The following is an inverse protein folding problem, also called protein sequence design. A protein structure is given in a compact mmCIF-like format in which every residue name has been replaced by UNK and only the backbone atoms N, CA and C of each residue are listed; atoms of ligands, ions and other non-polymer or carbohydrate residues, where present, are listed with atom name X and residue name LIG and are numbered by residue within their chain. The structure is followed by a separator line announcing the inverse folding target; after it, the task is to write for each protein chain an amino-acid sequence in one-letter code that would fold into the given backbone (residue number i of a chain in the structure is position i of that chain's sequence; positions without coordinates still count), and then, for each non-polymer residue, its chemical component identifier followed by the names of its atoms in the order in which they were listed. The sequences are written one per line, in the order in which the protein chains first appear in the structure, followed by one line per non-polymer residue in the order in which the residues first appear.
data_IF_328766500667
#
_entry.id   IF_328766500667
#
_cell.length_a   1.000
_cell.length_b   1.000
_cell.length_c   1.000
_cell.angle_alpha   90.00
_cell.angle_beta   90.00
_cell.angle_gamma   90.00
#
_symmetry.space_group_name_H-M   'P 1'
#
loop_
_entity.id
_entity.type
_entity.pdbx_description
1 polymer ?
#
# COMPACT_ATOMS: atom_id res chain seq x y z
N UNK A 1 8.72 -2.35 23.10
CA UNK A 1 7.80 -2.25 21.67
C UNK A 1 7.42 -1.03 21.52
N UNK A 2 8.07 -0.77 20.15
CA UNK A 2 8.01 0.40 19.50
C UNK A 2 6.81 0.87 18.52
N UNK A 3 5.65 1.58 19.05
CA UNK A 3 4.73 2.20 18.12
C UNK A 3 4.87 1.46 16.37
N UNK A 4 4.08 1.23 16.28
CA UNK A 4 3.81 0.96 14.72
C UNK A 4 2.26 1.66 14.57
N UNK A 5 2.57 2.53 13.22
CA UNK A 5 2.11 3.18 12.42
C UNK A 5 1.90 4.33 11.79
N UNK A 6 0.71 5.10 11.63
CA UNK A 6 1.42 6.54 11.11
C UNK A 6 0.37 7.24 11.20
N UNK A 7 0.69 8.48 10.90
CA UNK A 7 -0.02 10.26 11.45
C UNK A 7 -0.11 10.86 10.08
N UNK A 8 -0.81 12.12 9.91
CA UNK A 8 -1.03 13.02 8.87
C UNK A 8 -0.02 14.18 9.26
N UNK A 9 0.50 15.02 8.58
CA UNK A 9 1.20 16.07 8.64
C UNK A 9 0.29 16.90 7.50
N UNK A 10 0.26 18.56 7.93
CA UNK A 10 -0.10 19.41 6.90
C UNK A 10 1.27 19.52 6.20
N UNK A 11 1.04 20.11 4.75
CA UNK A 11 1.73 20.47 4.04
C UNK A 11 1.79 21.92 3.41
N UNK A 12 1.86 22.59 3.66
CA UNK A 12 2.21 24.78 3.53
C UNK A 12 3.60 24.81 2.71
N UNK A 13 2.82 25.82 1.43
CA UNK A 13 3.83 26.57 0.73
C UNK A 13 3.41 28.20 0.46
N UNK A 14 4.50 28.77 1.38
CA UNK A 14 4.06 30.32 1.23
C UNK A 14 2.56 30.23 1.96
N UNK A 15 2.74 29.83 3.43
CA UNK A 15 1.74 29.91 4.21
C UNK A 15 0.43 29.15 3.78
N UNK A 16 0.19 28.91 2.28
CA UNK A 16 -0.54 27.79 1.82
C UNK A 16 -0.60 26.68 2.12
N UNK A 17 -1.81 26.01 2.59
CA UNK A 17 -2.24 24.58 2.45
C UNK A 17 -2.07 24.26 1.55
N UNK A 18 -1.36 23.64 0.77
CA UNK A 18 -1.22 22.38 -0.15
C UNK A 18 -1.73 20.80 -0.09
N UNK A 19 -1.51 20.74 1.16
CA UNK A 19 -2.29 19.21 0.87
C UNK A 19 -1.40 18.52 2.49
N UNK A 20 -1.67 17.41 2.39
CA UNK A 20 -1.48 16.56 3.59
C UNK A 20 -0.33 15.34 2.65
N UNK A 21 0.69 14.83 4.10
CA UNK A 21 1.33 14.01 4.02
C UNK A 21 0.82 12.39 4.98
N UNK A 22 1.10 11.55 4.34
CA UNK A 22 1.26 10.34 5.66
C UNK A 22 2.78 10.84 5.96
N UNK A 23 2.87 10.17 7.61
CA UNK A 23 4.03 9.96 8.02
C UNK A 23 4.21 8.87 8.57
N UNK A 24 4.82 7.81 8.64
CA UNK A 24 5.24 7.06 9.45
C UNK A 24 6.03 6.90 10.89
N UNK A 25 5.83 6.57 11.91
CA UNK A 25 6.56 6.25 12.89
C UNK A 25 7.63 5.83 12.77
N UNK A 26 8.14 5.34 11.63
CA UNK A 26 9.57 5.22 11.37
C UNK A 26 10.19 6.69 10.31
N UNK A 27 9.51 7.30 9.80
CA UNK A 27 10.25 8.28 9.25
C UNK A 27 9.44 8.23 7.57
N UNK A 28 9.27 7.48 7.14
CA UNK A 28 8.77 7.42 5.92
C UNK A 28 7.47 7.99 5.83
N UNK A 29 7.47 9.16 4.82
CA UNK A 29 7.00 9.63 4.11
C UNK A 29 6.12 9.50 2.64
N UNK A 30 4.66 9.76 2.53
CA UNK A 30 4.11 10.07 1.42
C UNK A 30 3.00 10.92 1.18
N UNK A 31 2.92 10.82 -0.26
CA UNK A 31 2.24 12.02 -0.45
C UNK A 31 0.26 11.44 -0.55
N UNK A 32 -0.26 12.00 0.98
CA UNK A 32 -1.93 11.96 1.24
C UNK A 32 -2.79 12.23 0.25
N UNK A 33 -2.42 13.75 0.38
CA UNK A 33 -3.63 14.30 -0.23
C UNK A 33 -3.06 15.81 -1.05
N UNK A 34 -3.54 16.63 -2.17
CA UNK A 34 -2.91 17.44 -2.40
C UNK A 34 -3.69 18.37 -2.92
N UNK A 35 -3.93 19.74 -3.33
CA UNK A 35 -4.68 20.41 -3.69
C UNK A 35 -4.70 20.05 -5.25
N UNK A 36 -6.18 20.00 -6.15
CA UNK A 36 -6.35 19.54 -7.50
C UNK A 36 -5.72 20.44 -8.14
N UNK A 37 -5.55 21.92 -8.12
CA UNK A 37 -4.70 22.96 -8.75
C UNK A 37 -3.41 22.49 -8.67
N UNK A 38 -2.83 21.96 -8.02
CA UNK A 38 -1.74 21.44 -7.62
C UNK A 38 -0.91 20.18 -8.69
N UNK A 39 -2.21 19.36 -8.61
CA UNK A 39 -1.77 17.95 -9.43
C UNK A 39 -1.85 17.88 -11.40
N UNK A 40 -1.11 17.68 -11.65
CA UNK A 40 -1.00 17.28 -12.83
C UNK A 40 -2.25 16.60 -13.83
N UNK A 41 -2.94 15.13 -13.09
CA UNK A 41 -3.58 14.02 -13.39
C UNK A 41 -4.81 13.89 -12.84
N UNK A 42 -5.77 13.56 -13.36
CA UNK A 42 -6.89 13.13 -12.94
C UNK A 42 -7.30 12.57 -11.87
N UNK A 43 -7.76 13.20 -10.92
CA UNK A 43 -7.58 12.13 -9.56
C UNK A 43 -8.91 11.83 -9.50
N UNK A 44 -8.87 10.41 -9.67
CA UNK A 44 -9.93 9.69 -8.97
C UNK A 44 -10.69 9.63 -7.96
N UNK A 45 -10.12 10.07 -6.81
CA UNK A 45 -10.56 10.12 -5.52
C UNK A 45 -10.30 12.13 -5.04
N UNK A 46 -11.42 12.46 -4.22
CA UNK A 46 -11.56 13.67 -4.10
C UNK A 46 -11.62 14.01 -2.58
N UNK A 47 -11.70 15.03 -1.85
CA UNK A 47 -12.22 15.72 -0.45
C UNK A 47 -12.43 16.90 -0.72
N UNK A 48 -13.04 17.62 -0.72
CA UNK A 48 -13.07 18.80 -1.20
C UNK A 48 -12.36 19.44 -2.30
N UNK A 49 -11.42 20.42 -1.95
CA UNK A 49 -10.61 20.60 -2.93
C UNK A 49 -8.90 19.79 -2.99
N UNK A 50 -9.47 19.02 -2.65
CA UNK A 50 -7.68 18.19 -2.57
C UNK A 50 -8.36 17.06 -2.86
N UNK A 51 -7.36 16.47 -3.68
CA UNK A 51 -7.01 14.87 -4.38
C UNK A 51 -6.29 13.88 -3.81
N UNK A 52 -6.89 12.83 -3.38
CA UNK A 52 -6.41 11.98 -2.73
C UNK A 52 -5.91 10.73 -3.25
N UNK A 53 -4.43 10.77 -3.28
CA UNK A 53 -3.30 9.47 -3.91
C UNK A 53 -3.11 8.64 -3.23
N UNK A 54 -4.62 7.78 -3.44
CA UNK A 54 -4.37 5.99 -2.93
C UNK A 54 -3.33 5.35 -3.15
N UNK A 55 -3.24 5.28 -4.36
CA UNK A 55 -1.33 4.58 -4.59
C UNK A 55 -0.40 4.95 -3.84
N UNK A 56 0.28 5.84 -3.63
CA UNK A 56 1.21 6.49 -2.69
C UNK A 56 0.76 6.45 -1.23
N UNK A 57 -0.41 6.79 -0.87
CA UNK A 57 -0.86 6.01 0.33
C UNK A 57 -1.24 4.66 0.77
N UNK A 58 -1.50 3.90 -0.01
CA UNK A 58 -1.22 2.27 -0.12
C UNK A 58 -0.23 1.80 0.50
N UNK A 59 0.96 2.54 -0.44
CA UNK A 59 2.53 2.73 -0.25
C UNK A 59 3.14 2.34 1.61
N UNK A 60 2.94 3.69 2.26
CA UNK A 60 3.13 3.99 3.08
C UNK A 60 2.71 3.21 4.13
N UNK A 61 1.07 3.52 4.50
CA UNK A 61 -0.17 3.20 5.12
C UNK A 61 -0.12 1.70 5.42
N UNK A 62 -0.39 1.28 4.38
CA UNK A 62 -0.56 -0.61 4.71
C UNK A 62 0.75 -0.90 5.37
N UNK A 63 1.74 -1.17 5.00
CA UNK A 63 2.92 -2.07 5.62
C UNK A 63 2.83 -1.09 6.89
N UNK A 64 3.03 -0.02 7.38
CA UNK A 64 2.74 0.75 8.79
C UNK A 64 1.90 -0.21 9.48
N UNK A 65 0.53 -0.63 9.02
CA UNK A 65 -0.51 -0.99 9.70
C UNK A 65 -0.28 -3.27 10.04
N UNK A 66 0.84 -3.70 9.27
CA UNK A 66 1.09 -5.17 9.25
C UNK A 66 1.84 -5.00 10.49
N UNK A 67 2.33 -4.33 11.28
CA UNK A 67 2.64 -4.65 12.52
C UNK A 67 1.64 -4.72 13.38
N UNK A 68 0.26 -4.62 13.18
CA UNK A 68 -0.56 -5.03 13.78
C UNK A 68 -1.23 -6.88 13.61
N UNK A 69 -1.00 -7.51 12.65
CA UNK A 69 -0.66 -8.83 12.35
C UNK A 69 0.23 -9.21 13.31
N UNK A 70 1.73 -8.16 13.50
CA UNK A 70 2.97 -9.28 14.45
C UNK A 70 2.47 -8.75 15.52
N UNK A 71 1.31 -7.34 16.40
CA UNK A 71 1.08 -7.48 17.52
C UNK A 71 -0.50 -8.34 17.94
N UNK A 72 -0.93 -8.58 17.22
CA UNK A 72 -2.09 -10.02 17.15
C UNK A 72 -0.92 -11.01 17.64
N UNK A 73 -0.52 -11.66 16.65
CA UNK A 73 0.83 -12.91 17.18
C UNK A 73 1.17 -12.75 18.42
N UNK A 74 2.20 -11.84 18.75
CA UNK A 74 2.70 -11.35 19.94
C UNK A 74 1.47 -11.71 21.38
N UNK A 75 0.32 -11.48 21.45
CA UNK A 75 -0.36 -11.51 21.89
C UNK A 75 -1.74 -12.95 21.72
N UNK A 76 -0.93 -13.90 20.75
CA UNK A 76 -1.21 -15.17 21.31
C UNK A 76 -2.63 -15.39 20.55
N UNK A 77 -3.19 -13.87 20.01
CA UNK A 77 -4.18 -13.90 18.78
C UNK A 77 -3.95 -15.11 17.49
N UNK A 78 -5.15 -15.82 17.44
CA UNK A 78 -5.32 -16.90 16.09
C UNK A 78 -4.77 -15.77 14.69
N UNK A 79 -4.26 -16.67 13.46
CA UNK A 79 -4.80 -15.74 12.39
C UNK A 79 -5.94 -15.37 11.79
N UNK A 80 -6.99 -16.31 11.92
CA UNK A 80 -8.07 -15.85 11.45
C UNK A 80 -8.83 -14.79 13.08
N UNK A 81 -8.31 -14.85 13.83
CA UNK A 81 -9.25 -13.91 15.03
C UNK A 81 -8.26 -12.34 14.42
N UNK A 82 -7.28 -12.36 13.67
CA UNK A 82 -6.61 -11.20 13.61
C UNK A 82 -7.46 -10.82 12.26
N UNK A 83 -7.68 -11.79 11.21
CA UNK A 83 -8.08 -11.66 9.87
C UNK A 83 -9.53 -11.06 9.83
N UNK A 84 -10.68 -11.62 11.38
CA UNK A 84 -11.48 -10.66 11.24
C UNK A 84 -11.88 -9.50 12.06
N UNK A 85 -10.94 -8.99 12.60
CA UNK A 85 -11.08 -7.80 13.09
C UNK A 85 -10.06 -7.02 11.95
N UNK A 86 -9.26 -7.33 11.31
CA UNK A 86 -8.84 -6.94 10.14
C UNK A 86 -10.04 -6.24 8.86
N UNK A 87 -11.22 -7.48 8.69
CA UNK A 87 -11.97 -7.37 7.70
C UNK A 87 -13.45 -6.37 8.93
N UNK A 88 -13.55 -6.43 9.64
CA UNK A 88 -14.48 -5.73 10.71
C UNK A 88 -13.77 -3.81 10.32
N UNK A 89 -12.57 -3.97 10.34
CA UNK A 89 -11.98 -2.45 10.56
C UNK A 89 -11.62 -1.65 9.15
N UNK A 90 -11.52 -2.78 8.26
CA UNK A 90 -11.12 -2.16 6.84
C UNK A 90 -11.69 -2.78 5.43
N UNK A 91 -12.82 -3.76 6.10
CA UNK A 91 -13.66 -3.94 5.29
C UNK A 91 -13.24 -4.94 3.97
N UNK A 92 -13.42 -4.73 2.67
CA UNK A 92 -13.20 -5.37 1.52
C UNK A 92 -11.18 -4.90 0.70
N UNK A 93 -10.88 -3.74 1.85
CA UNK A 93 -9.08 -3.83 1.76
C UNK A 93 -8.65 -4.42 2.55
N UNK A 94 -9.17 -5.48 3.68
CA UNK A 94 -8.70 -6.48 5.00
C UNK A 94 -7.51 -7.16 3.71
N UNK A 95 -6.89 -7.96 4.63
CA UNK A 95 -5.81 -8.46 3.81
C UNK A 95 -6.55 -10.19 4.18
N UNK A 96 -6.39 -10.37 3.21
CA UNK A 96 -6.69 -12.02 2.45
C UNK A 96 -6.60 -12.90 4.16
N UNK A 97 -7.17 -13.71 4.13
CA UNK A 97 -7.12 -14.91 5.45
C UNK A 97 -6.08 -15.52 5.06
N UNK A 98 -5.79 -16.23 3.63
CA UNK A 98 -4.68 -16.82 3.24
C UNK A 98 -3.36 -15.70 3.59
N UNK A 99 -3.16 -14.87 3.53
CA UNK A 99 -1.95 -13.64 3.35
C UNK A 99 -2.15 -13.98 4.83
N UNK A 100 -2.90 -13.35 5.71
CA UNK A 100 -2.87 -13.61 7.40
C UNK A 100 -1.95 -15.07 7.82
N UNK A 101 -2.76 -16.11 6.99
CA UNK A 101 -1.44 -17.03 7.52
C UNK A 101 -0.24 -17.17 7.39
N UNK A 102 -0.09 -16.63 6.07
CA UNK A 102 1.40 -16.85 5.75
C UNK A 102 2.11 -15.92 6.62
N UNK A 103 1.88 -15.11 6.84
CA UNK A 103 1.89 -13.97 7.78
C UNK A 103 2.66 -14.59 9.68
N UNK A 104 1.70 -14.88 9.64
CA UNK A 104 1.73 -15.86 10.98
C UNK A 104 2.27 -17.21 10.80
N UNK A 105 2.55 -17.76 9.81
CA UNK A 105 3.90 -19.05 9.50
C UNK A 105 5.55 -17.90 9.26
N UNK A 106 5.05 -17.43 8.79
CA UNK A 106 6.88 -16.30 9.27
C UNK A 106 7.05 -15.92 9.87
N UNK A 107 6.11 -15.45 11.40
CA UNK A 107 6.42 -15.02 12.66
C UNK A 107 6.53 -16.13 13.50
N UNK A 108 6.24 -17.43 12.81
CA UNK A 108 6.45 -18.43 13.98
C UNK A 108 8.21 -19.08 13.47
N UNK A 109 8.56 -18.83 12.59
CA UNK A 109 9.77 -18.90 11.53
C UNK A 109 10.74 -17.69 12.41
N UNK A 110 10.37 -16.89 13.38
CA UNK A 110 11.17 -15.72 14.03
C UNK A 110 11.75 -14.64 12.53
N UNK A 111 10.41 -14.77 11.40
CA UNK A 111 10.97 -13.90 10.30
C UNK A 111 10.16 -12.90 10.66
N UNK A 112 10.25 -11.87 10.83
CA UNK A 112 9.72 -10.10 11.60
C UNK A 112 9.74 -9.46 10.21
N UNK A 113 10.27 -9.66 9.41
CA UNK A 113 10.76 -8.08 8.42
C UNK A 113 9.20 -8.01 7.46
N UNK A 114 8.85 -6.80 7.77
CA UNK A 114 7.40 -6.48 7.24
C UNK A 114 8.25 -5.82 5.88
N UNK A 115 9.70 -5.91 5.14
CA UNK A 115 9.08 -5.37 4.22
C UNK A 115 9.38 -6.93 2.54
N UNK A 116 8.38 -6.58 1.51
CA UNK A 116 8.06 -7.41 0.87
C UNK A 116 9.99 -8.01 0.29
N UNK A 117 10.28 -9.02 0.31
CA UNK A 117 11.38 -9.74 -0.04
C UNK A 117 10.88 -9.68 -1.49
N UNK A 118 11.90 -9.29 -2.44
CA UNK A 118 11.96 -9.43 -3.72
C UNK A 118 11.97 -10.89 -4.12
N UNK A 119 10.60 -11.28 -4.98
CA UNK A 119 10.44 -12.67 -5.07
C UNK A 119 11.13 -13.07 -5.75
N UNK A 120 11.80 -13.83 -5.87
CA UNK A 120 13.46 -14.73 -6.59
C UNK A 120 12.67 -15.72 -7.36
N UNK A 121 11.29 -15.47 -7.44
CA UNK A 121 10.48 -16.44 -8.72
C UNK A 121 9.44 -15.88 -9.59
N UNK A 122 10.28 -14.75 -9.94
CA UNK A 122 9.54 -14.22 -11.46
C UNK A 122 9.82 -15.42 -12.29
N UNK A 123 8.68 -16.08 -12.52
CA UNK A 123 8.40 -16.78 -14.03
C UNK A 123 8.84 -15.67 -15.66
N UNK A 124 10.20 -15.74 -15.76
CA UNK A 124 10.30 -15.33 -17.08
C UNK A 124 9.66 -16.44 -17.75
N UNK A 125 8.45 -15.24 -18.83
CA UNK A 125 8.49 -15.42 -19.83
C UNK A 125 7.51 -14.15 -20.65
N UNK A 126 8.11 -13.32 -21.06
CA UNK A 126 7.86 -13.15 -22.71
C UNK A 126 9.05 -12.45 -23.30
N UNK A 127 9.53 -13.15 -24.52
CA UNK A 127 10.44 -12.82 -25.38
C UNK A 127 9.73 -11.43 -25.67
N UNK A 128 9.94 -10.52 -25.66
CA UNK A 128 10.26 -9.42 -26.52
C UNK A 128 9.86 -9.45 -27.87
N UNK A 129 10.75 -10.59 -28.47
CA UNK A 129 10.39 -10.65 -29.88
C UNK A 129 8.98 -11.15 -30.59
N UNK A 130 8.50 -11.28 -29.61
CA UNK A 130 6.85 -11.94 -30.21
C UNK A 130 6.05 -10.79 -29.70
N UNK A 131 6.35 -9.71 -29.00
CA UNK A 131 5.69 -8.59 -29.38
C UNK A 131 5.54 -7.74 -30.43
N UNK A 132 7.03 -7.25 -31.25
CA UNK A 132 6.65 -6.71 -32.72
C UNK A 132 6.02 -7.50 -33.20
N UNK A 133 5.59 -8.65 -33.69
CA UNK A 133 4.31 -9.42 -34.44
C UNK A 133 3.25 -9.09 -34.42
N UNK A 134 2.97 -8.85 -32.99
CA UNK A 134 1.27 -8.70 -32.79
C UNK A 134 1.21 -6.92 -33.39
N UNK A 135 2.32 -5.72 -32.71
CA UNK A 135 1.69 -4.60 -33.26
C UNK A 135 1.77 -4.14 -34.64
N UNK A 136 2.03 -5.10 -35.53
CA UNK A 136 1.89 -4.99 -37.06
C UNK A 136 0.65 -5.31 -37.78
N UNK A 137 -0.46 -5.89 -37.11
CA UNK A 137 -1.80 -6.01 -37.36
C UNK A 137 -2.93 -4.91 -37.18
N UNK A 138 -2.30 -4.12 -36.57
CA UNK A 138 -3.32 -2.79 -36.06
C UNK A 138 -3.01 -1.65 -36.44
N UNK A 139 -2.59 -1.30 -37.95
CA UNK A 139 -2.55 -0.36 -38.92
C UNK A 139 -2.83 -1.02 -40.52
N UNK A 140 -4.17 -1.69 -40.17
CA UNK A 140 -5.21 -1.09 -41.30
C UNK A 140 -6.21 0.37 -40.94
N UNK A 141 -5.92 1.37 -41.34
CA UNK A 141 -6.95 2.25 -41.64
C UNK A 141 -7.53 2.29 -42.68
N UNK A 142 -8.90 1.73 -42.68
CA UNK A 142 -9.90 2.37 -43.93
C UNK A 142 -10.93 2.66 -43.30
#
# INVERSE_FOLDING_TARGET
MKPTGFYTEEVKKNRVREGFDVVTFHGERGKLARDVALLNDSVKCKVGKYGVLIEEFDKIAIPSLQGILLHYFIHKKFATEAHRILAETYGDNALSDTSCRDWFQRFKNNDFELEDKEHSGALKKFEDEKLEELLDKTDVRR
#
